data_IF_708040985780
#
_entry.id   IF_708040985780
#
_cell.length_a   1.000
_cell.length_b   1.000
_cell.length_c   1.000
_cell.angle_alpha   90.00
_cell.angle_beta   90.00
_cell.angle_gamma   90.00
#
_symmetry.space_group_name_H-M   'P 1'
#
loop_
_entity.id
_entity.type
_entity.pdbx_description
1 polymer ?
#
# COMPACT_ATOMS: atom_id res chain seq x y z
N UNK A 1 -1.11 -17.13 -31.81
CA UNK A 1 -2.37 -17.04 -31.37
C UNK A 1 -2.87 -15.93 -30.72
N UNK A 2 -4.13 -15.08 -30.92
CA UNK A 2 -4.54 -13.98 -30.14
C UNK A 2 -5.25 -14.54 -28.90
N UNK A 3 -4.62 -13.56 -27.59
CA UNK A 3 -5.33 -13.60 -26.32
C UNK A 3 -6.93 -13.57 -26.25
N UNK A 4 -7.59 -14.48 -26.41
CA UNK A 4 -9.11 -14.13 -26.68
C UNK A 4 -10.10 -14.12 -25.30
N UNK A 5 -9.09 -14.24 -24.54
CA UNK A 5 -9.48 -13.81 -23.06
C UNK A 5 -9.46 -12.65 -22.35
N UNK A 6 -10.38 -12.45 -21.08
CA UNK A 6 -10.66 -11.90 -20.72
C UNK A 6 -9.17 -10.82 -19.86
N UNK A 7 -8.89 -9.36 -20.36
CA UNK A 7 -7.62 -8.79 -19.85
C UNK A 7 -7.60 -8.79 -18.06
N UNK A 8 -6.66 -8.85 -17.60
CA UNK A 8 -6.20 -8.46 -16.25
C UNK A 8 -7.42 -7.50 -16.00
N UNK A 9 -7.40 -6.42 -16.60
CA UNK A 9 -7.56 -5.02 -16.64
C UNK A 9 -9.27 -4.99 -16.20
N UNK A 10 -9.82 -5.86 -17.30
CA UNK A 10 -10.98 -6.53 -16.95
C UNK A 10 -11.50 -7.21 -15.91
N UNK A 11 -10.71 -7.91 -15.10
CA UNK A 11 -11.13 -8.69 -13.85
C UNK A 11 -11.32 -8.15 -12.74
N UNK A 12 -9.68 -6.87 -12.88
CA UNK A 12 -9.75 -6.20 -11.84
C UNK A 12 -10.89 -5.34 -11.53
N UNK A 13 -11.32 -3.95 -12.74
CA UNK A 13 -12.77 -3.40 -12.49
C UNK A 13 -13.66 -4.19 -12.62
N UNK A 14 -14.01 -5.42 -12.69
CA UNK A 14 -15.38 -5.95 -12.35
C UNK A 14 -15.34 -6.91 -11.14
N UNK A 15 -14.27 -6.91 -10.92
CA UNK A 15 -14.13 -7.15 -9.33
C UNK A 15 -14.38 -6.06 -8.39
N UNK A 16 -14.10 -5.43 -8.47
CA UNK A 16 -14.29 -3.76 -8.02
C UNK A 16 -15.33 -3.54 -7.95
N UNK A 17 -16.30 -3.23 -9.07
CA UNK A 17 -17.97 -3.28 -9.73
C UNK A 17 -18.35 -4.65 -8.60
N UNK A 18 -18.46 -5.14 -8.25
CA UNK A 18 -19.19 -6.15 -7.24
C UNK A 18 -18.33 -6.21 -6.00
N UNK A 19 -17.50 -5.27 -5.52
CA UNK A 19 -16.98 -4.97 -4.15
C UNK A 19 -17.90 -3.75 -3.74
N UNK A 20 -18.24 -2.96 -4.63
CA UNK A 20 -19.04 -1.63 -4.72
C UNK A 20 -20.33 -1.87 -4.37
N UNK A 21 -21.00 -2.69 -5.81
CA UNK A 21 -22.31 -3.08 -5.43
C UNK A 21 -22.85 -3.77 -3.54
N UNK A 22 -21.63 -4.05 -3.10
CA UNK A 22 -22.09 -4.58 -1.94
C UNK A 22 -21.76 -3.33 -0.79
N UNK A 23 -22.01 -2.59 -1.28
CA UNK A 23 -21.40 -1.15 0.08
C UNK A 23 -20.11 -1.14 0.44
N UNK A 24 -19.54 -1.68 0.27
CA UNK A 24 -18.14 -2.23 0.83
C UNK A 24 -17.30 -1.04 0.57
N UNK A 25 -16.99 -0.68 -0.47
CA UNK A 25 -16.23 0.44 -1.33
C UNK A 25 -16.71 1.36 -2.03
N UNK A 26 -16.24 2.76 -1.79
CA UNK A 26 -16.72 3.22 -2.87
C UNK A 26 -16.00 3.68 -3.87
N UNK A 27 -16.03 3.57 -5.20
CA UNK A 27 -15.30 3.44 -6.48
C UNK A 27 -15.35 5.04 -6.41
N UNK A 28 -14.67 5.75 -6.75
CA UNK A 28 -14.37 6.81 -7.35
C UNK A 28 -15.09 7.10 -8.86
N UNK A 29 -16.11 8.23 -8.93
CA UNK A 29 -16.40 8.42 -9.82
C UNK A 29 -15.92 8.31 -11.34
N UNK A 30 -14.67 8.18 -11.26
CA UNK A 30 -13.46 7.78 -12.38
C UNK A 30 -12.51 6.79 -11.48
N UNK A 31 -13.38 5.30 -12.08
CA UNK A 31 -12.06 4.02 -12.69
C UNK A 31 -11.07 4.42 -13.38
N UNK A 32 -10.09 4.30 -12.68
CA UNK A 32 -8.96 5.05 -13.46
C UNK A 32 -8.37 3.64 -14.26
N UNK A 33 -9.18 3.39 -15.64
CA UNK A 33 -8.18 2.82 -16.60
C UNK A 33 -7.83 4.13 -17.56
N UNK A 34 -7.27 4.74 -16.89
CA UNK A 34 -6.19 6.08 -17.76
C UNK A 34 -5.18 4.97 -18.46
N UNK A 35 -5.20 4.90 -19.51
CA UNK A 35 -3.93 3.79 -20.46
C UNK A 35 -2.48 5.10 -20.51
N UNK A 36 -2.47 6.40 -20.31
CA UNK A 36 -1.97 7.43 -20.23
C UNK A 36 -1.40 7.78 -19.54
N UNK A 37 -0.72 7.21 -18.02
CA UNK A 37 0.49 7.40 -17.11
C UNK A 37 1.09 5.73 -16.33
N UNK A 38 2.47 5.92 -17.43
CA UNK A 38 3.11 4.96 -16.89
C UNK A 38 3.09 4.59 -15.03
N UNK A 39 2.89 3.57 -14.58
CA UNK A 39 2.45 3.16 -12.85
C UNK A 39 1.42 3.92 -12.37
N UNK A 40 0.06 3.65 -13.19
CA UNK A 40 -1.26 3.79 -12.47
C UNK A 40 -1.80 2.06 -12.10
N UNK A 41 -2.07 2.01 -11.30
CA UNK A 41 -3.12 0.72 -10.72
C UNK A 41 -4.00 0.76 -11.60
N UNK A 42 -4.32 -0.51 -11.87
CA UNK A 42 -5.65 -1.16 -12.78
C UNK A 42 -7.06 -0.30 -12.37
N UNK A 43 -6.95 -0.64 -11.11
CA UNK A 43 -8.09 0.07 -9.71
C UNK A 43 -7.41 0.59 -8.75
N UNK A 44 -7.95 2.46 -8.41
CA UNK A 44 -7.88 2.72 -7.35
C UNK A 44 -9.30 2.83 -6.58
N UNK A 45 -9.32 2.81 -5.07
CA UNK A 45 -10.80 2.95 -4.82
C UNK A 45 -10.44 3.48 -3.11
N UNK A 46 -11.62 3.76 -2.72
CA UNK A 46 -11.92 4.54 -1.54
C UNK A 46 -12.70 3.26 -0.20
N UNK A 47 -11.91 3.24 0.50
CA UNK A 47 -12.54 2.08 2.04
C UNK A 47 -12.63 3.13 3.35
N UNK A 48 -13.51 3.74 4.19
CA UNK A 48 -13.50 4.85 5.13
C UNK A 48 -12.07 5.34 5.05
N UNK A 49 -12.38 6.29 3.72
CA UNK A 49 -11.40 7.06 3.78
C UNK A 49 -9.83 6.89 3.27
N UNK A 50 -9.67 5.49 3.49
CA UNK A 50 -8.60 5.17 2.97
C UNK A 50 -8.26 4.72 1.55
N UNK A 51 -7.42 5.41 0.97
CA UNK A 51 -6.95 4.66 -0.88
C UNK A 51 -6.25 3.29 -0.74
N UNK A 52 -7.33 2.55 -1.71
CA UNK A 52 -6.90 1.64 -1.61
C UNK A 52 -6.67 1.08 -3.26
N UNK A 53 -5.57 0.39 -3.63
CA UNK A 53 -5.21 -0.02 -4.57
C UNK A 53 -6.01 -1.70 -4.87
N UNK A 54 -6.00 -1.96 -6.17
CA UNK A 54 -6.36 -3.59 -6.44
C UNK A 54 -5.77 -4.03 -7.49
N UNK A 55 -4.39 -4.97 -7.35
CA UNK A 55 -3.68 -5.38 -8.21
C UNK A 55 -4.13 -6.71 -8.53
N UNK A 56 -4.32 -7.26 -9.71
CA UNK A 56 -4.59 -8.54 -10.11
C UNK A 56 -4.14 -9.36 -11.35
N UNK A 57 -3.11 -10.68 -11.29
CA UNK A 57 -2.85 -10.94 -12.31
C UNK A 57 -4.03 -12.55 -12.17
N UNK A 58 -3.59 -13.01 -13.86
CA UNK A 58 -4.14 -14.51 -14.03
C UNK A 58 -3.26 -15.69 -13.40
N UNK A 59 -3.65 -16.51 -12.78
CA UNK A 59 -2.81 -17.90 -12.83
C UNK A 59 -2.32 -18.59 -14.02
N UNK A 60 -1.66 -18.04 -15.37
CA UNK A 60 -1.20 -18.18 -16.27
C UNK A 60 -0.04 -18.06 -16.56
N UNK A 61 1.14 -17.74 -15.40
CA UNK A 61 2.35 -17.04 -15.45
C UNK A 61 3.14 -17.64 -14.24
N UNK A 62 3.77 -18.12 -14.44
CA UNK A 62 5.17 -18.74 -13.07
C UNK A 62 5.22 -17.60 -12.16
N UNK A 63 5.89 -16.64 -12.40
CA UNK A 63 5.78 -15.17 -11.45
C UNK A 63 5.13 -14.54 -11.48
N UNK A 64 3.66 -14.41 -11.87
CA UNK A 64 2.63 -14.02 -11.27
C UNK A 64 2.47 -13.33 -9.90
N UNK A 65 2.50 -14.09 -9.39
CA UNK A 65 2.12 -13.71 -7.35
C UNK A 65 3.35 -12.85 -7.33
N UNK A 66 4.85 -12.98 -7.77
CA UNK A 66 6.02 -12.07 -6.85
C UNK A 66 5.59 -10.72 -7.79
N UNK A 67 5.35 -10.59 -9.13
CA UNK A 67 4.79 -9.36 -10.06
C UNK A 67 3.86 -8.77 -9.37
N UNK A 68 2.40 -9.64 -8.93
CA UNK A 68 1.82 -8.88 -8.08
C UNK A 68 2.45 -8.17 -7.04
N UNK A 69 2.67 -8.93 -5.92
CA UNK A 69 2.86 -8.67 -4.65
C UNK A 69 4.12 -7.29 -4.93
N UNK A 70 5.31 -7.11 -5.62
CA UNK A 70 6.09 -6.26 -6.10
C UNK A 70 5.31 -5.22 -6.40
N UNK A 71 4.18 -4.82 -7.24
CA UNK A 71 3.17 -3.84 -7.40
C UNK A 71 2.64 -3.11 -6.71
N UNK A 72 1.85 -4.17 -5.49
CA UNK A 72 1.36 -3.78 -4.86
C UNK A 72 2.11 -3.21 -3.90
N UNK A 73 3.29 -3.46 -3.08
CA UNK A 73 4.25 -3.26 -2.59
C UNK A 73 4.42 -2.04 -2.93
N UNK A 74 5.33 -1.91 -4.27
CA UNK A 74 5.39 -0.27 -4.65
C UNK A 74 4.25 0.94 -4.77
N UNK A 75 2.84 0.45 -4.64
CA UNK A 75 2.08 1.54 -4.30
C UNK A 75 1.78 1.73 -2.80
N UNK A 76 2.25 1.50 -2.26
CA UNK A 76 2.36 1.31 -0.24
C UNK A 76 3.46 2.75 -0.67
N UNK A 77 4.63 1.89 -0.84
CA UNK A 77 5.83 2.57 -0.61
C UNK A 77 5.61 4.00 -1.41
N UNK A 78 5.62 4.09 -2.45
CA UNK A 78 5.15 5.72 -3.00
C UNK A 78 4.08 6.26 -2.50
N UNK A 79 3.66 6.02 -1.94
CA UNK A 79 2.33 6.56 -1.15
C UNK A 79 1.17 6.62 -1.93
N UNK A 80 0.77 6.14 -2.67
CA UNK A 80 -0.34 5.95 -3.62
C UNK A 80 -1.25 5.39 -3.40
N UNK A 81 -1.36 4.62 -2.23
CA UNK A 81 -2.57 3.64 -1.14
C UNK A 81 -2.02 3.58 -0.11
N UNK A 82 -3.26 3.49 1.11
CA UNK A 82 -2.68 3.03 2.71
C UNK A 82 -2.59 1.42 2.52
N UNK A 83 -3.93 1.06 1.13
CA UNK A 83 -3.77 -0.28 1.59
C UNK A 83 -3.61 -0.94 -0.24
N UNK A 84 -3.06 -1.94 -0.48
CA UNK A 84 -2.69 -2.40 -1.75
C UNK A 84 -3.02 -4.30 -1.23
N UNK A 85 -4.13 -4.74 -2.58
CA UNK A 85 -4.17 -5.94 -2.37
C UNK A 85 -3.57 -6.96 -3.76
N UNK A 86 -3.14 -7.39 -3.71
CA UNK A 86 -2.89 -8.46 -4.45
C UNK A 86 -3.38 -9.37 -4.91
N UNK A 87 -4.10 -10.03 -5.98
CA UNK A 87 -4.77 -11.22 -6.40
C UNK A 87 -4.30 -11.83 -7.65
N UNK A 88 -4.87 -12.68 -7.46
CA UNK A 88 -4.39 -14.00 -8.64
C UNK A 88 -5.79 -14.85 -9.02
N UNK A 89 -6.24 -14.63 -10.43
CA UNK A 89 -7.50 -15.17 -10.48
C UNK A 89 -7.49 -16.67 -10.61
N UNK A 90 -8.12 -17.74 -10.77
CA UNK A 90 -7.92 -18.92 -11.27
C UNK A 90 -8.15 -18.71 -12.84
N UNK A 91 -7.11 -19.20 -14.23
CA UNK A 91 -6.98 -18.99 -15.05
C UNK A 91 -8.73 -19.20 -16.06
N UNK A 92 -9.50 -20.03 -15.64
CA UNK A 92 -10.49 -20.51 -15.71
C UNK A 92 -11.52 -18.77 -16.22
N UNK A 93 -11.11 -17.74 -15.27
CA UNK A 93 -11.85 -16.35 -15.46
C UNK A 93 -11.46 -16.19 -16.94
N UNK A 94 -10.32 -16.08 -17.33
CA UNK A 94 -10.45 -15.48 -18.77
C UNK A 94 -11.30 -15.97 -19.64
N UNK A 95 -11.62 -17.14 -19.72
CA UNK A 95 -12.47 -17.77 -20.87
C UNK A 95 -14.06 -17.82 -20.79
N UNK A 96 -14.41 -17.14 -20.00
CA UNK A 96 -15.80 -16.68 -19.66
C UNK A 96 -16.62 -16.01 -20.50
N UNK A 97 -17.72 -16.61 -20.75
CA UNK A 97 -18.36 -16.37 -22.55
C UNK A 97 -18.17 -14.93 -22.47
N UNK A 98 -18.98 -14.04 -21.64
CA UNK A 98 -19.43 -12.77 -20.78
C UNK A 98 -19.26 -12.20 -19.89
N UNK A 99 -19.43 -11.13 -20.07
CA UNK A 99 -19.27 -10.17 -19.06
C UNK A 99 -19.98 -10.78 -17.80
N UNK A 100 -21.43 -10.80 -18.49
CA UNK A 100 -22.32 -11.28 -17.16
C UNK A 100 -22.00 -12.54 -16.54
N UNK A 101 -21.70 -13.70 -17.19
CA UNK A 101 -21.13 -14.63 -16.89
C UNK A 101 -20.23 -14.72 -15.79
N UNK A 102 -18.85 -13.32 -16.58
CA UNK A 102 -17.59 -13.46 -15.30
C UNK A 102 -18.27 -12.98 -14.16
N UNK A 103 -18.94 -12.04 -13.90
CA UNK A 103 -19.67 -11.44 -13.22
C UNK A 103 -20.16 -12.60 -12.00
N UNK A 104 -20.77 -13.06 -12.45
CA UNK A 104 -21.46 -14.86 -11.92
C UNK A 104 -19.97 -15.40 -11.27
N UNK A 105 -19.42 -15.99 -12.20
CA UNK A 105 -18.37 -16.67 -11.71
C UNK A 105 -17.10 -15.98 -10.28
N UNK A 106 -17.28 -14.34 -10.79
CA UNK A 106 -16.07 -14.05 -9.88
C UNK A 106 -16.52 -14.27 -8.20
N UNK A 107 -18.72 -13.82 -8.09
CA UNK A 107 -18.88 -14.12 -6.91
C UNK A 107 -18.47 -15.53 -6.07
N UNK A 108 -18.20 -16.44 -7.21
CA UNK A 108 -18.20 -17.99 -6.29
C UNK A 108 -16.56 -18.56 -6.60
N UNK A 109 -15.60 -17.65 -7.47
CA UNK A 109 -14.20 -18.20 -7.44
C UNK A 109 -13.62 -17.98 -6.48
N UNK A 110 -12.33 -18.72 -6.28
CA UNK A 110 -11.57 -18.59 -4.87
C UNK A 110 -10.20 -17.77 -5.60
N UNK A 111 -9.88 -17.02 -5.18
CA UNK A 111 -8.90 -16.25 -5.24
C UNK A 111 -7.26 -16.13 -4.46
N UNK A 112 -6.16 -16.51 -5.01
CA UNK A 112 -5.30 -16.28 -3.90
C UNK A 112 -4.84 -14.62 -3.72
N UNK A 113 -4.62 -14.20 -2.38
CA UNK A 113 -5.02 -12.90 -2.16
C UNK A 113 -4.07 -12.71 -1.19
N UNK A 114 -2.92 -11.33 -1.48
CA UNK A 114 -2.21 -10.71 -0.13
C UNK A 114 -2.98 -9.88 0.00
N UNK A 115 -2.51 -8.94 1.43
CA UNK A 115 -2.75 -7.51 1.63
C UNK A 115 -1.46 -6.51 1.78
N UNK A 116 -1.06 -5.80 1.33
CA UNK A 116 0.37 -5.17 1.36
C UNK A 116 -0.16 -3.83 2.26
N UNK A 117 0.32 -3.01 3.28
CA UNK A 117 -0.04 -1.79 3.83
C UNK A 117 1.54 -0.99 4.52
N UNK A 118 1.15 0.01 4.98
CA UNK A 118 2.51 0.52 5.31
C UNK A 118 2.96 -0.05 6.88
N UNK A 119 2.38 -1.01 7.24
CA UNK A 119 2.76 -1.49 8.36
C UNK A 119 3.55 -3.12 8.02
N UNK A 120 2.98 -3.44 7.37
CA UNK A 120 3.42 -4.76 7.06
C UNK A 120 4.32 -5.20 5.29
N UNK A 121 4.55 -3.73 4.53
CA UNK A 121 5.15 -3.33 3.63
C UNK A 121 7.24 -3.40 4.19
N UNK A 122 7.38 -4.60 4.76
CA UNK A 122 8.80 -4.49 5.19
C UNK A 122 9.44 -4.66 4.16
N UNK A 123 10.56 -4.40 3.41
CA UNK A 123 11.33 -4.70 1.91
C UNK A 123 12.10 -5.92 1.56
N UNK A 124 12.03 -6.93 2.29
CA UNK A 124 12.63 -8.20 2.42
C UNK A 124 11.96 -9.06 3.10
N UNK A 125 10.59 -8.85 3.37
CA UNK A 125 9.38 -9.82 3.79
C UNK A 125 8.39 -10.27 3.18
N UNK A 126 8.14 -11.55 2.72
CA UNK A 126 7.01 -12.10 1.34
C UNK A 126 5.89 -11.21 2.29
N UNK A 127 5.12 -11.18 1.58
CA UNK A 127 3.71 -11.26 1.62
C UNK A 127 2.88 -12.23 1.92
N UNK A 128 1.92 -12.27 2.66
CA UNK A 128 1.08 -13.40 3.17
C UNK A 128 -0.10 -13.76 2.60
N UNK A 129 0.33 -14.52 1.73
CA UNK A 129 -0.87 -15.38 0.81
C UNK A 129 -1.65 -16.09 1.48
N UNK A 130 -3.13 -15.88 1.36
CA UNK A 130 -4.44 -16.54 1.56
C UNK A 130 -5.21 -17.09 0.07
N UNK A 131 -6.10 -17.68 0.31
CA UNK A 131 -7.13 -18.19 -0.44
C UNK A 131 -8.24 -18.04 0.37
N UNK A 132 -9.44 -17.16 -0.89
CA UNK A 132 -10.79 -17.04 -0.46
C UNK A 132 -11.50 -16.37 -1.42
N UNK A 133 -12.76 -16.19 -1.50
CA UNK A 133 -13.76 -15.84 -2.39
C UNK A 133 -13.94 -14.34 -1.91
N UNK A 134 -14.69 -13.71 -2.74
CA UNK A 134 -15.05 -11.90 -2.57
C UNK A 134 -15.77 -11.86 -1.34
N UNK A 135 -16.23 -12.45 -0.51
CA UNK A 135 -16.45 -12.34 0.68
C UNK A 135 -15.40 -12.74 1.60
N UNK A 136 -14.52 -12.88 1.50
CA UNK A 136 -13.39 -13.08 2.16
C UNK A 136 -12.24 -11.80 1.87
N UNK A 137 -12.65 -11.19 1.14
CA UNK A 137 -11.85 -10.18 0.21
C UNK A 137 -12.39 -8.78 1.75
N UNK A 138 -13.55 -8.78 1.91
CA UNK A 138 -14.38 -7.91 2.43
C UNK A 138 -14.00 -7.88 3.67
N UNK A 139 -13.81 -9.37 4.53
CA UNK A 139 -13.08 -9.15 5.88
C UNK A 139 -11.89 -9.16 5.21
N UNK A 140 -10.86 -9.46 4.81
CA UNK A 140 -9.53 -8.47 4.50
C UNK A 140 -9.78 -6.98 4.77
N UNK A 141 -10.43 -6.45 3.94
CA UNK A 141 -10.44 -4.96 3.84
C UNK A 141 -10.36 -4.61 5.57
N UNK A 142 -11.23 -4.97 6.04
CA UNK A 142 -11.98 -5.00 7.36
C UNK A 142 -10.72 -5.31 8.39
N UNK A 143 -10.22 -6.14 8.11
CA UNK A 143 -8.93 -6.40 9.24
C UNK A 143 -7.77 -5.07 8.68
N UNK A 144 -7.41 -5.20 7.73
CA UNK A 144 -6.76 -3.64 7.29
C UNK A 144 -6.68 -2.66 7.70
N UNK A 145 -8.38 -1.99 7.78
CA UNK A 145 -8.50 -0.94 8.11
C UNK A 145 -8.53 -1.17 9.98
N UNK A 146 -8.91 -1.98 9.98
CA UNK A 146 -8.70 -2.39 11.68
C UNK A 146 -7.27 -1.83 12.25
N UNK A 147 -6.18 -2.82 11.08
CA UNK A 147 -4.99 -2.97 12.00
C UNK A 147 -4.40 -1.23 11.51
N UNK A 148 -5.07 -0.70 10.26
CA UNK A 148 -4.47 0.86 10.05
C UNK A 148 -4.91 1.68 11.13
N UNK A 149 -6.01 1.70 11.92
CA UNK A 149 -6.49 2.08 12.90
C UNK A 149 -6.50 1.84 14.60
N UNK A 150 -6.26 0.57 15.21
CA UNK A 150 -5.52 0.16 15.87
C UNK A 150 -3.86 0.41 16.07
N UNK A 151 -3.15 0.33 15.40
CA UNK A 151 -1.92 0.75 15.13
C UNK A 151 -2.00 2.62 15.40
N UNK A 152 -1.84 3.23 16.51
CA UNK A 152 -1.30 4.52 16.34
C UNK A 152 -0.33 4.55 15.89
N UNK A 153 -0.25 5.02 14.37
CA UNK A 153 0.80 5.04 13.45
C UNK A 153 1.44 6.22 14.25
N UNK A 154 1.06 7.16 15.03
CA UNK A 154 2.10 8.46 16.02
C UNK A 154 2.97 7.70 16.50
N UNK A 155 2.50 6.02 17.48
CA UNK A 155 3.59 5.94 18.11
C UNK A 155 4.63 5.01 17.29
N UNK A 156 4.11 4.26 16.50
CA UNK A 156 4.60 4.49 15.66
C UNK A 156 5.65 4.98 14.91
N UNK A 157 5.86 6.32 14.08
CA UNK A 157 6.00 7.64 14.54
C UNK A 157 7.02 8.04 14.77
N UNK A 158 6.79 8.00 16.37
CA UNK A 158 7.39 8.13 17.91
C UNK A 158 9.03 7.22 17.44
N UNK A 159 8.36 5.83 17.13
CA UNK A 159 9.33 4.88 18.01
C UNK A 159 10.49 4.94 16.56
N UNK A 160 10.30 5.10 15.66
CA UNK A 160 10.84 5.60 14.32
C UNK A 160 11.75 6.47 13.98
N UNK A 161 11.03 8.07 14.39
CA UNK A 161 11.75 8.94 14.87
C UNK A 161 12.93 9.02 16.28
N UNK A 162 12.34 8.29 17.24
CA UNK A 162 13.19 7.88 18.14
C UNK A 162 14.42 7.21 17.86
N UNK A 163 14.56 6.21 17.07
CA UNK A 163 15.46 5.48 16.49
C UNK A 163 16.36 6.56 15.85
N UNK A 164 16.30 6.99 14.61
CA UNK A 164 16.63 7.84 14.11
C UNK A 164 17.28 8.87 14.84
N UNK A 165 16.80 9.36 15.95
CA UNK A 165 17.82 10.56 17.18
C UNK A 165 18.37 9.61 17.58
N UNK A 166 18.22 8.45 17.90
CA UNK A 166 19.46 7.59 19.20
C UNK A 166 20.96 7.37 17.75
N UNK A 167 20.29 7.15 16.62
CA UNK A 167 21.53 6.81 15.74
C UNK A 167 22.48 7.73 15.38
N UNK A 168 21.47 9.03 15.33
CA UNK A 168 22.41 10.16 14.64
C UNK A 168 23.32 10.61 16.16
N UNK A 169 22.25 10.63 16.96
CA UNK A 169 23.07 10.86 18.44
C UNK A 169 24.73 10.15 18.46
N UNK A 170 24.39 9.11 17.95
CA UNK A 170 25.47 8.06 18.44
C UNK A 170 27.00 8.04 17.27
N UNK A 171 26.03 8.44 16.09
CA UNK A 171 26.83 8.60 15.01
C UNK A 171 27.82 9.93 15.30
N UNK A 172 27.34 11.02 15.65
CA UNK A 172 27.73 12.31 16.42
C UNK A 172 28.61 12.67 17.14
N UNK A 173 28.94 11.41 18.21
CA UNK A 173 28.62 11.75 19.44
C UNK A 173 30.53 12.07 19.95
N UNK A 174 31.07 11.11 19.14
CA UNK A 174 32.53 10.84 18.50
C UNK A 174 33.22 12.28 18.01
N UNK A 175 32.23 12.69 17.60
CA UNK A 175 32.63 14.25 16.93
C UNK A 175 32.69 15.09 16.77
N UNK A 176 33.61 15.96 18.31
CA UNK A 176 32.71 17.19 18.90
C UNK A 176 32.51 18.38 18.30
N UNK A 177 33.80 19.10 17.11
CA UNK A 177 33.14 19.89 16.57
C UNK A 177 31.94 20.05 15.22
N UNK A 178 31.57 18.85 15.16
CA UNK A 178 30.14 18.46 14.63
C UNK A 178 29.18 18.54 15.22
N UNK A 179 29.42 17.91 16.34
CA UNK A 179 28.56 18.07 17.57
C UNK A 179 27.92 19.93 18.02
N UNK A 180 29.30 20.56 18.40
CA UNK A 180 28.79 21.87 18.51
C UNK A 180 28.15 22.82 17.52
N UNK A 181 28.35 22.37 16.26
CA UNK A 181 27.48 22.87 14.96
C UNK A 181 26.50 22.22 14.85
N UNK A 182 26.19 21.34 15.47
CA UNK A 182 24.29 20.60 15.24
C UNK A 182 24.05 21.38 16.60
N UNK A 183 24.88 21.50 17.47
CA UNK A 183 24.42 22.28 18.95
C UNK A 183 23.57 23.88 18.53
N UNK A 184 24.61 24.38 18.02
CA UNK A 184 24.33 25.94 17.06
C UNK A 184 23.35 26.25 16.32
N UNK A 185 23.27 25.30 15.48
CA UNK A 185 21.93 24.78 14.43
C UNK A 185 20.31 24.91 15.01
N UNK A 186 20.39 24.34 15.78
CA UNK A 186 19.34 23.54 16.68
C UNK A 186 19.09 24.30 18.02
N UNK A 187 19.65 25.72 18.34
CA UNK A 187 19.22 26.66 18.94
C UNK A 187 19.70 25.79 20.67
N UNK A 188 20.44 25.08 20.79
CA UNK A 188 20.55 23.95 21.98
C UNK A 188 21.50 24.34 22.57
N UNK A 189 21.52 25.44 23.38
CA UNK A 189 22.88 25.81 24.19
C UNK A 189 22.75 27.15 25.20
N UNK A 190 23.07 27.66 25.73
CA UNK A 190 22.98 28.90 26.96
C UNK A 190 22.94 30.23 26.17
N UNK A 191 21.69 30.79 26.34
CA UNK A 191 21.94 31.81 25.60
C UNK A 191 23.29 32.84 26.05
N UNK A 192 23.85 33.72 24.97
CA UNK A 192 25.17 34.55 25.30
C UNK A 192 24.50 35.46 25.97
N UNK A 193 25.48 35.51 27.21
CA UNK A 193 25.24 36.26 28.56
C UNK A 193 25.67 37.83 28.43
N UNK A 194 24.13 38.27 28.50
CA UNK A 194 24.22 39.89 27.85
C UNK A 194 24.57 40.96 29.16
N UNK A 195 25.74 40.45 29.28
CA UNK A 195 27.18 41.17 30.44
C UNK A 195 28.00 41.92 29.70
N UNK A 196 28.43 41.28 28.27
CA UNK A 196 29.70 41.83 27.61
C UNK A 196 29.63 42.98 26.51
N UNK A 197 28.24 42.99 26.82
CA UNK A 197 27.54 44.78 25.71
C UNK A 197 28.11 45.83 26.46
N UNK A 198 28.58 46.26 27.67
CA UNK A 198 28.76 47.44 28.39
C UNK A 198 30.32 47.49 28.88
N UNK A 199 30.94 47.92 27.92
CA UNK A 199 32.41 48.47 28.29
C UNK A 199 33.23 48.59 27.26
N UNK A 200 33.17 49.89 26.67
CA UNK A 200 33.71 50.70 25.72
C UNK A 200 35.03 51.10 26.86
#
# INVERSE_FOLDING_TARGET
MGDTGFREEVLNVELARLLAERGEVTLPETIFSLHARRNMPDVFLRFNGLGVVIEGKVDDKANAMREVEQNARQRVEVGLAHIAVGLIYPASLRTVGSLKELGKALKTADFRVCVVTEVNALPDEPAVWQTGNIDFLQSLFHRAFEDLVKEDVVVRAVVVLEDGIARFARSVLPHQAVLERCARTLGIGEPPDSRNEREE
#
